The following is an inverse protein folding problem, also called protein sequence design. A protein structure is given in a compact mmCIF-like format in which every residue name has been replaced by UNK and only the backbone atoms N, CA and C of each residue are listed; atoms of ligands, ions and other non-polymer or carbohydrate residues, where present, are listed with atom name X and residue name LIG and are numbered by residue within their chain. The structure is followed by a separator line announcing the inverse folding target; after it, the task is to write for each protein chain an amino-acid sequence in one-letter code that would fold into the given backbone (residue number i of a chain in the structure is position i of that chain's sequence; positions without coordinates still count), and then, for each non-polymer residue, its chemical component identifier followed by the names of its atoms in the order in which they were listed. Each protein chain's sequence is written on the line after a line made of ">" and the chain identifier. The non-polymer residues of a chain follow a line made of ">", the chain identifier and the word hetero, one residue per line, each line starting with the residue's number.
data_IF_655171367086
#
_entry.id   IF_655171367086
#
_cell.length_a   1.000
_cell.length_b   1.000
_cell.length_c   1.000
_cell.angle_alpha   90.00
_cell.angle_beta   90.00
_cell.angle_gamma   90.00
#
_symmetry.space_group_name_H-M   'P 1'
#
loop_
_entity.id
_entity.type
_entity.pdbx_description
1 polymer ?
#
# COMPACT_ATOMS: atom_id res chain seq x y z
N UNK A 1 2.66 -14.20 -0.11
CA UNK A 1 3.89 -13.87 0.56
C UNK A 1 4.46 -14.46 1.32
N UNK A 2 5.37 -15.03 0.62
CA UNK A 2 6.10 -16.85 0.66
C UNK A 2 7.83 -16.69 0.85
N UNK A 3 8.42 -15.61 0.25
CA UNK A 3 9.84 -15.09 -0.36
C UNK A 3 10.61 -14.25 0.51
N UNK A 4 10.58 -13.07 0.68
CA UNK A 4 10.66 -11.96 1.33
C UNK A 4 10.59 -11.37 2.29
N UNK A 5 9.32 -12.05 3.14
CA UNK A 5 8.85 -11.70 4.40
C UNK A 5 8.12 -10.04 4.13
N UNK A 6 7.83 -9.64 3.07
CA UNK A 6 7.23 -8.56 2.71
C UNK A 6 6.78 -8.55 0.89
N UNK A 7 5.24 -7.68 1.16
CA UNK A 7 4.86 -7.51 -0.32
C UNK A 7 4.36 -5.84 -0.19
N UNK A 8 4.01 -5.83 -1.64
CA UNK A 8 3.57 -4.33 -1.64
C UNK A 8 2.23 -3.73 -0.56
N UNK A 9 1.59 -5.03 0.39
CA UNK A 9 0.79 -4.21 1.00
C UNK A 9 1.74 -3.69 2.27
N UNK A 10 2.35 -4.37 2.31
CA UNK A 10 3.65 -4.26 3.63
C UNK A 10 4.19 -2.64 3.56
N UNK A 11 4.37 -2.67 2.05
CA UNK A 11 5.23 -0.97 1.96
C UNK A 11 3.54 0.14 1.74
N UNK A 12 3.07 -0.57 1.48
CA UNK A 12 2.06 0.78 1.63
C UNK A 12 1.32 0.69 3.29
N UNK A 13 1.80 -0.16 4.40
CA UNK A 13 1.39 -0.02 5.51
C UNK A 13 3.14 0.58 6.63
N UNK A 14 3.95 0.64 5.65
CA UNK A 14 4.88 1.53 6.15
C UNK A 14 4.93 2.73 5.88
N UNK A 15 4.54 3.31 4.41
CA UNK A 15 4.27 4.55 4.15
C UNK A 15 3.05 5.18 4.85
N UNK A 16 2.09 4.64 5.39
CA UNK A 16 1.40 4.91 6.14
C UNK A 16 1.52 5.33 7.54
N UNK A 17 2.52 4.89 8.13
CA UNK A 17 3.39 5.05 9.45
C UNK A 17 4.67 6.02 9.46
N UNK A 18 5.20 6.20 8.24
CA UNK A 18 5.83 7.14 8.56
C UNK A 18 5.52 8.28 8.06
N UNK A 19 4.25 8.66 7.27
CA UNK A 19 3.32 9.43 7.15
C UNK A 19 2.79 10.08 8.32
N UNK A 20 2.54 9.03 9.33
CA UNK A 20 1.70 9.82 10.92
C UNK A 20 3.52 10.03 11.55
N UNK A 21 4.40 9.75 11.10
CA UNK A 21 5.61 10.47 12.25
C UNK A 21 5.82 11.62 11.64
N UNK A 22 5.65 11.89 10.48
CA UNK A 22 5.53 12.79 10.02
C UNK A 22 4.16 14.16 10.35
N UNK A 23 3.44 13.56 11.07
CA UNK A 23 2.37 14.78 11.11
C UNK A 23 1.53 14.38 10.64
N UNK A 24 1.32 13.70 9.79
CA UNK A 24 0.50 14.02 7.94
C UNK A 24 -0.43 12.38 8.12
N UNK A 25 -1.50 12.67 7.81
CA UNK A 25 -2.44 11.85 8.00
C UNK A 25 -2.78 11.51 6.61
N UNK A 26 -2.31 10.17 6.68
CA UNK A 26 -3.06 9.16 5.28
C UNK A 26 -3.41 7.83 5.61
N UNK A 27 -4.47 8.09 4.84
CA UNK A 27 -5.66 6.47 5.00
C UNK A 27 -4.60 5.14 3.94
N UNK A 28 -5.13 4.24 4.49
CA UNK A 28 -5.14 2.87 3.98
C UNK A 28 -5.06 3.04 2.50
N UNK A 29 -6.46 3.26 2.22
CA UNK A 29 -6.25 3.38 0.16
C UNK A 29 -5.11 4.36 -0.43
N UNK A 30 -5.08 5.18 -0.06
CA UNK A 30 -4.94 6.29 -0.22
C UNK A 30 -2.89 5.64 -0.10
N UNK A 31 -2.37 4.90 1.02
CA UNK A 31 -1.14 4.83 0.99
C UNK A 31 -0.89 3.38 -0.11
N UNK A 32 -1.97 2.75 -0.06
CA UNK A 32 -2.12 1.39 -1.21
C UNK A 32 -2.00 2.04 -2.57
N UNK A 33 -2.85 3.15 -2.77
CA UNK A 33 -2.72 3.62 -4.52
C UNK A 33 -1.44 4.49 -4.70
N UNK A 34 -0.67 5.21 -3.37
CA UNK A 34 0.53 5.22 -3.81
C UNK A 34 1.54 3.99 -4.11
N UNK A 35 1.39 3.30 -3.51
CA UNK A 35 2.50 1.94 -3.84
C UNK A 35 1.86 1.28 -5.46
N UNK A 36 0.55 0.75 -5.60
CA UNK A 36 0.37 0.29 -6.36
C UNK A 36 -0.46 1.00 -8.04
N UNK A 37 -0.28 2.38 -7.61
CA UNK A 37 -0.33 3.31 -8.96
C UNK A 37 -1.56 3.67 -9.53
N UNK A 38 -2.98 3.14 -8.73
CA UNK A 38 -3.82 2.79 -8.77
C UNK A 38 -5.01 2.46 -7.80
N UNK A 39 -6.28 2.52 -7.74
CA UNK A 39 -6.76 1.86 -6.96
C UNK A 39 -6.86 0.94 -6.48
N UNK A 40 -6.83 0.23 -5.15
CA UNK A 40 -6.20 -1.32 -4.61
C UNK A 40 -7.25 -1.84 -5.54
N UNK A 41 -8.57 -1.94 -5.37
CA UNK A 41 -9.35 -2.79 -6.31
C UNK A 41 -9.48 -2.79 -7.45
N UNK A 42 -9.14 -1.87 -8.37
CA UNK A 42 -9.21 -1.77 -9.65
C UNK A 42 -7.56 -2.70 -10.20
N UNK A 43 -6.52 -2.78 -9.32
CA UNK A 43 -5.46 -3.45 -9.03
C UNK A 43 -5.51 -4.99 -9.05
N UNK A 44 -6.65 -4.66 -8.47
CA UNK A 44 -6.66 -6.69 -8.07
C UNK A 44 -7.53 -7.13 -8.72
N UNK A 45 -8.77 -6.38 -9.29
CA UNK A 45 -9.51 -6.95 -10.89
C UNK A 45 -8.76 -7.07 -11.98
N UNK A 46 -7.64 -6.19 -12.28
CA UNK A 46 -6.90 -6.26 -13.67
C UNK A 46 -5.95 -7.30 -13.32
N UNK A 47 -5.27 -7.34 -12.06
CA UNK A 47 -3.66 -7.99 -12.15
C UNK A 47 -3.58 -8.86 -11.00
N UNK A 48 -4.41 -9.25 -10.59
CA UNK A 48 -4.74 -9.98 -9.14
C UNK A 48 -5.43 -11.37 -9.27
N UNK A 49 -4.26 -12.92 -9.44
CA UNK A 49 -5.22 -13.90 -9.82
C UNK A 49 -5.01 -14.62 -8.39
#
# INVERSE_FOLDING_TARGET
>A
MNLAGFCRNCLAKWYRAAAAEQGETLTDPQAREAVYGMPYEDWKQRYQK
#
